data_IF_209080976753
#
_entry.id   IF_209080976753
#
_cell.length_a   1.000
_cell.length_b   1.000
_cell.length_c   1.000
_cell.angle_alpha   90.00
_cell.angle_beta   90.00
_cell.angle_gamma   90.00
#
_symmetry.space_group_name_H-M   'P 1'
#
loop_
_entity.id
_entity.type
_entity.pdbx_description
1 polymer ?
#
# COMPACT_ATOMS: atom_id res chain seq x y z
N UNK A 1 21.28 35.65 14.46
CA UNK A 1 20.46 34.14 15.08
C UNK A 1 18.76 34.39 14.52
N UNK A 2 18.78 33.88 13.11
CA UNK A 2 17.99 33.63 12.38
C UNK A 2 16.82 32.71 13.16
N UNK A 3 15.95 32.88 13.24
CA UNK A 3 14.70 32.30 14.13
C UNK A 3 14.26 31.36 13.07
N UNK A 4 14.51 30.24 13.02
CA UNK A 4 13.80 29.30 11.95
C UNK A 4 11.94 28.94 12.38
N UNK A 5 11.37 29.76 11.56
CA UNK A 5 10.00 29.76 11.67
C UNK A 5 9.45 28.18 11.59
N UNK A 6 8.89 27.64 12.34
CA UNK A 6 8.25 26.19 13.07
C UNK A 6 7.06 26.59 11.93
N UNK A 7 7.11 26.40 10.76
CA UNK A 7 5.91 25.85 10.44
C UNK A 7 4.66 25.52 11.42
N UNK A 8 3.67 26.00 11.43
CA UNK A 8 2.38 25.52 12.40
C UNK A 8 1.93 23.79 12.25
N UNK A 9 2.67 23.29 12.95
CA UNK A 9 2.73 21.57 12.45
C UNK A 9 1.27 21.17 12.80
N UNK A 10 0.35 21.03 11.19
CA UNK A 10 -1.26 20.31 11.69
C UNK A 10 -1.24 19.49 12.38
N UNK A 11 -2.11 19.45 13.31
CA UNK A 11 -2.27 18.81 14.62
C UNK A 11 -3.70 18.10 14.07
N UNK A 12 -3.64 16.66 13.85
CA UNK A 12 -4.90 15.52 13.95
C UNK A 12 -5.32 14.67 15.05
N UNK A 13 -6.39 14.51 15.49
CA UNK A 13 -7.14 13.80 16.12
C UNK A 13 -6.73 12.68 16.04
N UNK A 14 -7.52 12.25 14.75
CA UNK A 14 -7.54 10.77 14.40
C UNK A 14 -6.90 10.55 12.51
N UNK A 15 -6.17 9.92 12.26
CA UNK A 15 -5.39 9.52 10.93
C UNK A 15 -6.15 8.00 10.54
N UNK A 16 -6.59 7.76 9.67
CA UNK A 16 -6.61 6.12 8.82
C UNK A 16 -5.78 6.19 7.91
N UNK A 17 -4.55 4.94 8.28
CA UNK A 17 -3.73 4.73 7.36
C UNK A 17 -4.22 3.44 6.49
N UNK A 18 -3.76 3.74 5.39
CA UNK A 18 -3.43 2.42 4.36
C UNK A 18 -2.60 1.40 4.63
N UNK A 19 -2.90 0.19 5.88
CA UNK A 19 -1.77 -0.63 6.27
C UNK A 19 -1.63 -1.64 5.50
N UNK A 20 -0.60 -2.12 4.72
CA UNK A 20 -0.53 -3.21 4.05
C UNK A 20 0.36 -4.43 5.11
N UNK A 21 0.56 -3.84 6.36
CA UNK A 21 1.24 -4.88 7.26
C UNK A 21 2.83 -4.94 6.69
N UNK A 22 2.91 -4.58 5.81
CA UNK A 22 4.66 -4.51 5.19
C UNK A 22 5.75 -3.34 6.24
N UNK A 23 6.68 -3.20 6.35
CA UNK A 23 7.83 -2.64 6.88
C UNK A 23 7.48 -0.94 6.73
N UNK A 24 7.19 -0.64 5.68
CA UNK A 24 7.01 0.91 5.32
C UNK A 24 5.70 1.17 6.14
N UNK A 25 4.56 0.10 6.26
CA UNK A 25 3.53 0.90 6.52
C UNK A 25 3.13 0.46 8.29
N UNK A 26 4.23 -0.10 8.67
CA UNK A 26 4.00 -0.39 9.86
C UNK A 26 5.07 0.44 10.74
N UNK A 27 5.83 1.28 10.30
CA UNK A 27 6.94 1.95 10.96
C UNK A 27 6.30 3.39 10.76
N UNK A 28 4.84 3.43 9.91
CA UNK A 28 4.31 5.04 10.01
C UNK A 28 3.15 4.75 11.72
N UNK A 29 2.98 3.95 11.85
CA UNK A 29 1.87 4.16 12.86
C UNK A 29 2.56 5.01 13.88
N UNK A 30 3.61 4.64 14.78
CA UNK A 30 4.29 5.33 15.53
C UNK A 30 5.11 6.36 15.45
N UNK A 31 5.29 6.47 13.30
CA UNK A 31 5.44 7.79 13.36
C UNK A 31 4.42 9.24 13.05
N UNK A 32 3.38 8.52 13.07
CA UNK A 32 2.14 9.48 13.00
C UNK A 32 1.67 9.78 14.17
N UNK A 33 2.02 8.59 15.01
CA UNK A 33 1.73 9.51 16.71
C UNK A 33 2.84 10.22 17.19
N UNK A 34 4.40 10.02 16.92
CA UNK A 34 4.89 10.95 17.10
C UNK A 34 5.14 12.44 16.39
N UNK A 35 4.75 12.36 15.56
CA UNK A 35 4.87 13.86 14.29
C UNK A 35 3.44 14.18 14.57
N UNK A 36 2.51 14.07 14.69
CA UNK A 36 0.72 14.99 14.88
C UNK A 36 0.27 14.47 16.36
N UNK A 37 0.61 13.42 17.24
CA UNK A 37 0.08 13.35 17.90
C UNK A 37 -1.16 12.66 18.14
N UNK A 38 -1.60 11.88 17.14
CA UNK A 38 -2.67 11.13 16.85
C UNK A 38 -3.09 10.06 17.02
N UNK A 39 -4.26 9.46 16.97
CA UNK A 39 -4.70 8.21 17.11
C UNK A 39 -4.89 7.54 15.89
N UNK A 40 -4.21 6.49 15.37
CA UNK A 40 -4.13 5.80 14.29
C UNK A 40 -5.38 4.50 14.29
N UNK A 41 -5.93 4.80 13.31
CA UNK A 41 -6.74 3.61 12.65
C UNK A 41 -5.95 3.05 11.33
N UNK A 42 -6.22 1.61 11.35
CA UNK A 42 -5.39 1.12 10.55
C UNK A 42 -6.67 0.23 9.18
N UNK A 43 -6.41 0.46 7.98
CA UNK A 43 -7.00 -0.37 7.04
C UNK A 43 -6.23 -1.28 6.20
N UNK A 44 -6.75 -3.00 5.98
CA UNK A 44 -6.18 -3.47 5.21
C UNK A 44 -7.32 -3.96 3.94
N UNK A 45 -7.04 -3.99 3.00
CA UNK A 45 -7.99 -4.59 2.08
C UNK A 45 -7.77 -6.04 1.78
N UNK A 46 -8.49 -6.68 1.60
CA UNK A 46 -8.19 -7.77 0.91
C UNK A 46 -9.17 -8.13 -0.64
N UNK A 47 -8.01 -8.09 -1.82
CA UNK A 47 -8.53 -8.32 -3.13
C UNK A 47 -7.81 -9.24 -3.61
N UNK A 48 -7.72 -10.31 -3.17
CA UNK A 48 -7.72 -11.72 -3.34
C UNK A 48 -6.07 -11.84 -3.47
N UNK A 49 -5.33 -11.09 -2.55
CA UNK A 49 -4.05 -11.28 -3.06
C UNK A 49 -3.51 -12.57 -2.42
N UNK A 50 -3.96 -13.36 -1.64
CA UNK A 50 -4.04 -14.98 -1.40
C UNK A 50 -2.79 -15.49 0.18
N UNK A 51 -2.52 -13.44 0.91
CA UNK A 51 -2.12 -13.62 1.94
C UNK A 51 -3.20 -13.72 3.26
N UNK A 52 -2.15 -14.43 4.66
CA UNK A 52 -3.11 -14.33 5.49
C UNK A 52 -3.00 -13.22 6.48
N UNK A 53 -4.46 -12.60 6.15
CA UNK A 53 -4.44 -11.18 6.84
C UNK A 53 -4.89 -11.16 8.50
N UNK A 54 -5.37 -12.67 8.80
CA UNK A 54 -5.46 -12.52 10.27
C UNK A 54 -4.32 -11.96 11.16
N UNK A 55 -3.41 -12.50 10.68
CA UNK A 55 -2.18 -11.78 11.91
C UNK A 55 -1.99 -10.12 11.88
N UNK A 56 -2.58 -9.47 11.12
CA UNK A 56 -2.30 -8.13 11.02
C UNK A 56 -2.97 -7.44 11.92
N UNK A 57 -3.75 -7.93 12.89
CA UNK A 57 -4.88 -7.42 14.08
C UNK A 57 -3.57 -7.23 15.07
N UNK A 58 -2.80 -8.55 15.51
CA UNK A 58 -1.82 -8.67 16.44
C UNK A 58 -0.77 -7.68 16.26
N UNK A 59 -0.42 -7.60 14.67
CA UNK A 59 0.69 -6.95 14.15
C UNK A 59 0.54 -5.56 14.39
N UNK A 60 -0.60 -4.91 14.04
CA UNK A 60 -1.19 -3.30 13.88
C UNK A 60 -1.40 -3.18 15.79
N UNK A 61 -1.55 -3.66 16.34
CA UNK A 61 -2.03 -3.75 17.58
C UNK A 61 -0.71 -3.44 18.63
N UNK A 62 0.21 -4.52 18.73
CA UNK A 62 1.25 -4.16 18.53
C UNK A 62 2.40 -3.13 18.97
N UNK A 63 1.86 -2.20 16.98
CA UNK A 63 2.54 -1.39 16.94
C UNK A 63 2.44 -0.34 17.15
N UNK A 64 0.96 -0.21 17.59
CA UNK A 64 0.15 0.62 18.51
C UNK A 64 -1.11 1.91 17.96
N UNK A 65 -1.66 0.75 16.60
CA UNK A 65 -2.69 1.58 16.13
C UNK A 65 -3.71 1.13 17.40
N UNK A 66 -4.63 2.54 17.28
CA UNK A 66 -5.63 1.86 18.39
C UNK A 66 -6.76 0.88 17.23
N UNK A 67 -7.01 0.77 16.21
CA UNK A 67 -8.09 -0.43 15.71
C UNK A 67 -7.45 -0.85 14.04
N UNK A 68 -7.66 -1.70 13.59
CA UNK A 68 -7.48 -2.27 12.29
C UNK A 68 -8.93 -2.86 11.74
N UNK A 69 -9.41 -2.43 10.68
CA UNK A 69 -10.08 -2.88 9.81
C UNK A 69 -9.72 -3.70 8.49
N UNK A 70 -10.07 -5.05 8.40
CA UNK A 70 -9.86 -6.05 7.06
C UNK A 70 -11.22 -6.22 6.34
N UNK A 71 -11.07 -5.49 5.11
CA UNK A 71 -12.36 -5.31 4.25
C UNK A 71 -12.03 -6.18 2.75
N UNK A 72 -12.94 -7.04 2.96
CA UNK A 72 -13.26 -8.13 1.81
C UNK A 72 -13.68 -7.12 0.64
N UNK A 73 -12.81 -7.20 0.03
CA UNK A 73 -13.36 -6.10 -0.98
C UNK A 73 -13.19 -7.40 -2.73
N UNK A 74 -13.00 -8.32 -2.81
CA UNK A 74 -13.12 -9.33 -3.48
C UNK A 74 -14.19 -9.21 -4.58
N UNK A 75 -15.28 -9.13 -4.24
CA UNK A 75 -16.61 -9.49 -4.60
C UNK A 75 -16.49 -8.05 -5.25
N UNK A 76 -16.71 -6.42 -4.65
CA UNK A 76 -16.82 -5.40 -5.65
C UNK A 76 -15.65 -5.39 -6.62
N UNK A 77 -14.25 -5.89 -6.53
CA UNK A 77 -13.38 -5.77 -7.08
C UNK A 77 -13.44 -6.31 -8.70
N UNK A 78 -14.33 -7.55 -8.17
CA UNK A 78 -14.71 -8.18 -9.64
C UNK A 78 -15.90 -7.69 -10.26
N UNK A 79 -16.67 -7.40 -9.89
CA UNK A 79 -18.01 -7.05 -10.40
C UNK A 79 -17.69 -5.22 -11.02
N UNK A 80 -17.28 -4.49 -10.40
CA UNK A 80 -17.51 -3.09 -10.27
C UNK A 80 -16.19 -2.39 -11.20
N UNK A 81 -14.60 -3.21 -11.04
CA UNK A 81 -13.50 -3.22 -11.59
C UNK A 81 -13.06 -3.59 -12.71
N UNK A 82 -13.11 -5.30 -12.30
CA UNK A 82 -12.60 -6.47 -13.05
C UNK A 82 -13.43 -6.01 -14.76
N UNK A 83 -14.75 -6.19 -14.14
CA UNK A 83 -15.74 -6.86 -15.30
C UNK A 83 -15.78 -5.72 -16.48
N UNK A 84 -15.72 -4.52 -15.61
CA UNK A 84 -15.80 -2.92 -16.50
C UNK A 84 -14.71 -3.19 -17.66
N UNK A 85 -13.38 -3.39 -16.66
CA UNK A 85 -11.92 -3.18 -17.39
C UNK A 85 -11.88 -4.56 -18.74
N UNK A 86 -12.44 -5.52 -18.70
CA UNK A 86 -12.60 -6.73 -19.07
C UNK A 86 -13.19 -6.48 -20.39
N UNK A 87 -14.48 -5.91 -20.34
CA UNK A 87 -15.71 -5.64 -21.17
C UNK A 87 -14.81 -4.09 -22.22
N UNK A 88 -14.20 -3.31 -21.60
CA UNK A 88 -13.37 -2.13 -22.14
C UNK A 88 -12.29 -2.60 -22.96
N UNK A 89 -11.63 -3.80 -22.66
CA UNK A 89 -10.62 -4.50 -23.40
C UNK A 89 -9.35 -3.69 -22.90
N UNK A 90 -9.05 -3.13 -22.14
CA UNK A 90 -8.31 -2.07 -21.27
C UNK A 90 -7.20 -2.65 -20.96
N UNK A 91 -5.50 -3.05 -21.67
CA UNK A 91 -4.94 -3.75 -22.10
C UNK A 91 -3.64 -2.32 -22.16
N UNK A 92 -2.94 -2.10 -21.21
CA UNK A 92 -1.92 -1.20 -21.61
C UNK A 92 -0.60 -1.92 -22.52
N UNK A 93 -0.40 -1.26 -23.13
CA UNK A 93 0.82 -1.59 -24.58
C UNK A 93 0.50 -2.89 -25.28
N UNK A 94 -0.87 -3.51 -24.81
CA UNK A 94 -1.26 -4.87 -25.31
C UNK A 94 -0.55 -6.18 -24.53
N UNK A 95 -0.43 -5.73 -23.28
CA UNK A 95 0.42 -6.39 -22.34
C UNK A 95 0.23 -6.02 -21.01
N UNK A 96 -0.18 -5.12 -20.12
CA UNK A 96 0.33 -5.05 -18.89
C UNK A 96 -1.94 -5.11 -18.45
N UNK A 97 -2.30 -5.70 -17.85
CA UNK A 97 -3.61 -5.91 -17.19
C UNK A 97 -3.82 -4.97 -16.23
N UNK A 98 -3.59 -3.80 -15.85
CA UNK A 98 -3.74 -3.01 -15.26
C UNK A 98 -4.34 -2.92 -13.79
N UNK A 99 -3.85 -4.51 -13.43
CA UNK A 99 -4.30 -4.83 -11.91
C UNK A 99 -4.20 -4.30 -10.94
N UNK A 100 -3.03 -3.48 -10.73
CA UNK A 100 -2.69 -2.56 -9.53
C UNK A 100 -3.19 -1.22 -9.85
N UNK A 101 -3.80 -0.62 -11.05
CA UNK A 101 -3.82 0.41 -11.45
C UNK A 101 -5.52 0.75 -10.88
N UNK A 102 -6.14 -0.35 -11.18
CA UNK A 102 -7.69 0.03 -10.81
C UNK A 102 -8.23 -0.42 -9.33
N UNK A 103 -7.03 -1.45 -8.45
CA UNK A 103 -7.44 -1.55 -7.59
C UNK A 103 -6.98 -0.82 -6.45
N UNK A 104 -6.04 0.15 -6.55
CA UNK A 104 -6.15 1.52 -5.89
C UNK A 104 -7.40 2.43 -5.56
N UNK A 105 -7.86 2.53 -6.76
CA UNK A 105 -9.44 3.57 -6.88
C UNK A 105 -10.37 2.67 -5.42
N UNK A 106 -10.54 1.72 -5.89
CA UNK A 106 -11.33 0.68 -5.40
C UNK A 106 -10.79 0.44 -3.45
N UNK A 107 -9.46 0.78 -3.15
CA UNK A 107 -9.34 0.65 -1.44
C UNK A 107 -9.29 1.99 -1.48
N UNK A 108 -8.99 3.34 -2.32
CA UNK A 108 -9.44 4.51 -1.69
C UNK A 108 -10.38 5.20 -1.31
N UNK A 109 -11.57 4.24 -2.37
CA UNK A 109 -12.67 4.92 -1.83
C UNK A 109 -13.32 3.90 -0.16
N UNK A 110 -12.94 2.82 -0.29
CA UNK A 110 -12.75 1.89 1.11
C UNK A 110 -12.65 2.74 2.24
N UNK A 111 -11.10 3.57 2.20
CA UNK A 111 -10.33 4.32 3.36
C UNK A 111 -11.50 5.64 3.49
N UNK A 112 -11.80 6.28 1.84
CA UNK A 112 -12.88 7.11 2.17
C UNK A 112 -14.03 6.97 3.76
N UNK A 113 -14.67 5.94 3.19
CA UNK A 113 -15.89 4.85 3.79
C UNK A 113 -15.01 4.64 5.64
N UNK A 114 -13.98 4.82 5.61
CA UNK A 114 -13.90 3.96 6.99
C UNK A 114 -13.35 5.23 7.81
N UNK A 115 -13.08 6.23 7.00
CA UNK A 115 -12.46 7.67 7.59
C UNK A 115 -13.74 8.48 8.36
N UNK A 116 -14.71 8.46 6.96
CA UNK A 116 -15.62 9.36 7.83
C UNK A 116 -16.48 8.37 8.99
N UNK A 117 -16.79 7.16 8.75
CA UNK A 117 -17.25 6.06 9.75
C UNK A 117 -16.76 6.42 10.93
N UNK A 118 -15.42 6.61 11.08
CA UNK A 118 -14.63 6.68 12.22
C UNK A 118 -13.87 8.35 12.80
N UNK A 119 -15.00 9.21 11.91
CA UNK A 119 -14.57 10.90 12.23
C UNK A 119 -12.67 10.57 12.03
N UNK A 120 -12.30 10.57 11.09
CA UNK A 120 -10.59 10.66 11.05
C UNK A 120 -10.54 11.84 9.97
N UNK A 121 -9.59 12.83 10.74
CA UNK A 121 -8.95 14.24 10.07
C UNK A 121 -8.63 13.91 8.85
N UNK A 122 -8.02 12.80 8.95
CA UNK A 122 -6.62 13.00 7.55
C UNK A 122 -6.93 11.27 7.16
N UNK A 123 -6.23 11.18 5.57
CA UNK A 123 -6.06 9.93 5.30
C UNK A 123 -4.15 9.53 5.37
N UNK A 124 -3.95 8.69 5.71
CA UNK A 124 -2.32 8.33 5.38
C UNK A 124 -2.11 7.12 4.54
N UNK A 125 -1.16 6.95 3.40
CA UNK A 125 -0.73 6.01 2.56
C UNK A 125 0.95 5.99 3.07
N UNK A 126 1.55 4.70 2.50
CA UNK A 126 2.97 4.70 2.39
C UNK A 126 3.29 4.31 1.06
N UNK A 127 2.80 5.33 -0.03
CA UNK A 127 3.12 4.94 -1.27
C UNK A 127 4.69 6.04 -1.39
N UNK A 128 5.18 5.63 -2.09
CA UNK A 128 6.56 6.28 -2.13
C UNK A 128 6.19 7.35 -3.54
N UNK A 129 7.28 8.15 -3.08
CA UNK A 129 7.19 9.65 -3.90
C UNK A 129 7.69 9.31 -5.34
N UNK A 130 8.17 8.01 -5.97
CA UNK A 130 8.64 7.94 -7.25
C UNK A 130 7.62 7.09 -8.31
N UNK A 131 6.65 6.21 -7.15
CA UNK A 131 5.56 5.28 -7.94
C UNK A 131 4.18 5.72 -8.54
N UNK A 132 3.48 5.46 -9.27
CA UNK A 132 2.18 5.67 -9.75
C UNK A 132 1.11 5.34 -8.36
N UNK A 133 1.47 5.12 -7.85
CA UNK A 133 0.27 3.92 -6.53
C UNK A 133 0.16 5.45 -5.88
N UNK A 134 0.31 6.83 -5.42
CA UNK A 134 0.34 7.64 -4.91
C UNK A 134 -0.74 8.33 -5.33
N UNK A 135 -0.59 8.72 -6.95
CA UNK A 135 -1.71 9.69 -7.56
C UNK A 135 -2.48 9.08 -7.65
N UNK A 136 -2.37 7.38 -7.59
CA UNK A 136 -3.90 6.77 -7.66
C UNK A 136 -4.98 6.77 -6.71
N UNK A 137 -4.19 6.80 -5.46
CA UNK A 137 -4.40 6.83 -4.06
C UNK A 137 -4.95 8.24 -3.98
N UNK A 138 -4.20 9.00 -4.45
CA UNK A 138 -4.42 10.60 -4.22
C UNK A 138 -5.67 10.77 -4.95
N UNK A 139 -5.69 10.98 -5.73
CA UNK A 139 -6.95 11.36 -7.02
C UNK A 139 -8.21 11.24 -6.67
N UNK A 140 -8.13 9.49 -6.19
CA UNK A 140 -9.17 8.97 -5.91
C UNK A 140 -9.77 9.39 -4.56
N UNK A 141 -8.87 9.52 -3.54
CA UNK A 141 -9.36 10.17 -1.80
C UNK A 141 -9.95 11.37 -2.28
N UNK A 142 -9.41 12.18 -3.85
CA UNK A 142 -10.39 13.44 -3.56
C UNK A 142 -11.40 13.23 -4.16
N UNK A 143 -11.32 12.57 -4.84
CA UNK A 143 -12.60 12.58 -5.80
C UNK A 143 -14.06 12.32 -4.84
N UNK A 144 -13.41 10.93 -3.80
CA UNK A 144 -14.87 10.68 -2.76
C UNK A 144 -14.48 11.66 -1.97
N UNK A 145 -13.44 12.23 -1.15
CA UNK A 145 -13.58 13.60 -0.26
C UNK A 145 -12.68 14.65 -0.63
N UNK A 146 -13.07 15.71 -1.36
CA UNK A 146 -12.43 16.45 -1.81
C UNK A 146 -11.38 17.24 -0.75
N UNK A 147 -12.10 17.35 0.22
CA UNK A 147 -11.22 18.01 1.34
C UNK A 147 -10.55 17.32 2.52
N UNK A 148 -11.02 16.26 2.05
CA UNK A 148 -9.88 15.03 3.10
C UNK A 148 -8.30 15.38 3.13
N UNK A 149 -7.33 15.49 4.08
CA UNK A 149 -6.31 16.21 4.13
C UNK A 149 -5.28 14.74 3.88
N UNK A 150 -4.49 14.58 2.91
CA UNK A 150 -3.55 13.25 3.01
C UNK A 150 -2.10 13.50 3.11
N UNK A 151 -1.86 12.42 4.51
CA UNK A 151 -0.58 12.28 4.51
C UNK A 151 0.59 11.29 3.77
N UNK A 152 1.46 11.85 3.07
CA UNK A 152 2.44 11.39 2.63
C UNK A 152 3.91 11.00 3.37
N UNK A 153 4.10 10.06 4.19
CA UNK A 153 5.50 10.04 4.97
C UNK A 153 6.25 10.40 3.80
N UNK A 154 6.65 9.39 3.16
CA UNK A 154 7.89 9.54 2.23
C UNK A 154 8.05 10.94 1.34
N UNK A 155 7.09 11.60 1.67
CA UNK A 155 7.50 13.04 1.60
C UNK A 155 8.12 14.17 2.32
N UNK A 156 7.98 13.85 3.22
CA UNK A 156 7.74 14.76 5.19
C UNK A 156 9.15 14.11 6.00
N UNK A 157 9.09 12.73 5.89
CA UNK A 157 10.11 12.17 6.83
C UNK A 157 11.86 12.04 6.35
N UNK A 158 12.83 11.90 6.93
CA UNK A 158 14.04 11.94 7.09
C UNK A 158 14.31 10.27 6.54
N UNK A 159 13.74 8.87 6.60
CA UNK A 159 13.95 8.16 6.28
C UNK A 159 13.98 8.06 4.93
N UNK A 160 15.14 7.40 4.63
CA UNK A 160 15.66 7.37 2.64
C UNK A 160 15.93 6.12 2.47
N UNK A 161 16.07 4.90 3.18
CA UNK A 161 16.56 3.65 2.70
C UNK A 161 15.47 2.23 3.74
N UNK A 162 16.01 1.47 3.08
CA UNK A 162 15.38 0.81 3.87
C UNK A 162 15.81 -0.14 4.80
N UNK A 163 16.85 0.00 5.06
CA UNK A 163 17.80 0.20 6.27
C UNK A 163 17.98 0.63 7.33
N UNK A 164 17.48 2.29 7.02
CA UNK A 164 17.09 3.18 8.22
C UNK A 164 15.38 2.87 8.30
N UNK A 165 14.29 2.34 7.38
CA UNK A 165 13.39 2.04 8.04
C UNK A 165 13.48 0.59 9.27
N UNK A 166 14.64 -0.14 8.78
CA UNK A 166 14.68 -1.44 9.95
C UNK A 166 15.08 -0.92 11.29
N UNK A 167 16.30 0.30 11.16
CA UNK A 167 16.67 0.85 11.86
C UNK A 167 15.55 1.31 13.03
N UNK A 168 14.68 2.31 12.75
CA UNK A 168 13.33 2.99 13.18
C UNK A 168 13.14 1.62 13.22
N UNK A 169 12.50 0.98 13.09
CA UNK A 169 11.74 -0.46 13.61
C UNK A 169 12.24 -1.13 14.51
N UNK A 170 13.63 -1.64 14.28
CA UNK A 170 13.94 -2.28 15.74
C UNK A 170 14.51 -1.18 17.00
N UNK A 171 14.40 0.34 17.16
CA UNK A 171 14.47 0.86 17.85
C UNK A 171 12.82 1.15 18.57
N UNK A 172 11.91 0.66 17.93
CA UNK A 172 10.52 0.75 18.45
C UNK A 172 9.79 -0.80 18.99
N UNK A 173 10.76 -1.69 18.76
CA UNK A 173 10.52 -3.27 18.98
C UNK A 173 9.53 -3.64 17.99
N UNK A 174 9.37 -2.83 16.62
CA UNK A 174 8.30 -3.27 15.79
C UNK A 174 8.32 -4.76 14.94
N UNK A 175 8.31 -5.50 15.23
CA UNK A 175 8.16 -6.81 14.91
C UNK A 175 8.43 -6.70 12.88
N UNK A 176 9.78 -6.94 12.51
CA UNK A 176 9.63 -6.84 10.51
C UNK A 176 9.85 -8.07 10.28
N UNK A 177 9.27 -8.57 9.22
CA UNK A 177 9.60 -10.23 8.91
C UNK A 177 10.45 -9.82 7.53
N UNK A 178 12.08 -9.87 7.80
CA UNK A 178 13.04 -9.90 7.02
C UNK A 178 12.48 -11.17 6.00
N UNK A 179 11.99 -11.15 5.00
CA UNK A 179 12.03 -11.95 4.26
C UNK A 179 13.42 -11.51 3.53
N UNK A 180 14.64 -12.68 3.68
CA UNK A 180 16.24 -12.02 2.98
C UNK A 180 15.60 -12.49 1.50
N UNK A 181 14.36 -13.59 0.71
CA UNK A 181 14.72 -14.52 0.12
C UNK A 181 14.23 -13.96 -1.43
N UNK A 182 13.42 -13.24 -1.44
CA UNK A 182 13.35 -12.25 -2.36
C UNK A 182 13.66 -10.98 -2.67
N UNK A 183 14.22 -10.27 -3.52
CA UNK A 183 14.74 -9.10 -3.64
C UNK A 183 13.45 -8.22 -4.25
N UNK A 184 12.46 -8.98 -5.02
CA UNK A 184 11.93 -8.47 -5.83
C UNK A 184 10.78 -7.81 -5.13
N UNK A 185 9.94 -6.60 -5.63
CA UNK A 185 8.33 -6.10 -5.17
C UNK A 185 7.43 -6.76 -6.00
N UNK A 186 6.26 -7.06 -5.24
CA UNK A 186 5.08 -8.17 -5.75
C UNK A 186 4.12 -7.28 -5.44
N UNK A 187 3.27 -7.17 -6.47
CA UNK A 187 1.64 -6.99 -6.29
C UNK A 187 1.23 -7.80 -7.20
N UNK A 188 0.21 -8.69 -6.24
CA UNK A 188 -0.81 -9.57 -6.40
C UNK A 188 -2.21 -9.19 -5.76
N UNK A 189 -3.09 -9.27 -6.99
CA UNK A 189 -4.57 -9.42 -6.35
C UNK A 189 -5.45 -10.81 -7.29
N UNK A 190 -6.49 -10.34 -7.18
CA UNK A 190 -7.22 -11.73 -7.92
C UNK A 190 -7.05 -11.39 -9.26
N UNK A 191 -6.71 -10.41 -9.86
CA UNK A 191 -6.75 -10.47 -11.50
C UNK A 191 -5.33 -10.27 -12.30
N UNK A 192 -4.64 -10.03 -11.40
CA UNK A 192 -2.91 -10.02 -11.36
C UNK A 192 -1.86 -10.85 -10.53
N UNK A 193 -0.68 -10.83 -10.94
CA UNK A 193 0.35 -11.03 -10.56
C UNK A 193 1.52 -10.00 -10.74
N UNK A 194 2.31 -9.28 -10.80
CA UNK A 194 3.35 -8.70 -11.18
C UNK A 194 5.23 -8.69 -10.29
N UNK A 195 5.76 -8.31 -10.89
CA UNK A 195 7.24 -8.20 -10.04
C UNK A 195 7.61 -6.88 -10.84
N UNK A 196 8.17 -6.31 -9.72
CA UNK A 196 9.16 -4.94 -9.88
C UNK A 196 10.90 -5.19 -9.47
N UNK A 197 11.47 -4.44 -9.41
CA UNK A 197 12.76 -3.97 -8.67
C UNK A 197 13.68 -4.57 -9.53
N UNK A 198 15.11 -4.08 -8.16
CA UNK A 198 16.27 -4.87 -9.21
C UNK A 198 16.60 -4.86 -10.29
N UNK A 199 17.04 -6.23 -11.05
CA UNK A 199 17.77 -6.43 -12.26
C UNK A 199 16.41 -6.26 -12.88
N UNK A 200 15.08 -6.51 -12.68
CA UNK A 200 14.18 -6.74 -13.67
C UNK A 200 13.82 -4.72 -14.05
N UNK A 201 14.28 -4.09 -13.63
CA UNK A 201 14.46 -2.51 -13.93
C UNK A 201 15.24 -2.39 -14.97
N UNK A 202 16.38 -2.90 -15.24
CA UNK A 202 16.78 -3.00 -16.38
C UNK A 202 16.40 -3.68 -18.05
N UNK A 203 15.99 -3.46 -19.02
CA UNK A 203 15.14 -4.10 -20.26
C UNK A 203 15.97 -5.28 -20.87
N UNK A 204 17.33 -4.74 -20.74
CA UNK A 204 18.19 -5.77 -21.14
C UNK A 204 18.43 -6.91 -20.57
N UNK A 205 18.05 -7.22 -19.14
CA UNK A 205 17.89 -8.47 -18.37
C UNK A 205 16.70 -9.12 -18.24
N UNK A 206 17.43 -10.50 -18.55
CA UNK A 206 16.22 -11.51 -18.82
C UNK A 206 15.42 -11.91 -17.55
N UNK A 207 14.27 -11.85 -17.36
CA UNK A 207 13.49 -12.61 -16.25
C UNK A 207 14.35 -13.69 -15.86
N UNK A 208 14.34 -14.18 -14.46
CA UNK A 208 14.58 -14.81 -13.47
C UNK A 208 13.75 -16.36 -14.50
N UNK A 209 13.76 -17.34 -14.72
CA UNK A 209 12.67 -18.97 -15.05
C UNK A 209 12.16 -18.89 -13.97
N UNK A 210 12.34 -18.72 -12.16
CA UNK A 210 11.58 -19.07 -11.33
C UNK A 210 10.80 -17.57 -10.05
N UNK A 211 10.66 -16.83 -11.73
CA UNK A 211 9.47 -15.59 -11.55
C UNK A 211 7.99 -15.79 -11.52
N UNK A 212 7.71 -16.57 -12.31
CA UNK A 212 5.73 -16.84 -12.56
C UNK A 212 5.83 -17.41 -11.35
N UNK A 213 5.03 -17.16 -10.69
CA UNK A 213 4.10 -17.86 -8.94
C UNK A 213 3.08 -18.74 -9.32
N UNK A 214 2.29 -17.99 -10.72
CA UNK A 214 0.83 -18.08 -10.64
C UNK A 214 0.93 -19.66 -12.15
N UNK A 215 1.61 -19.14 -12.83
CA UNK A 215 1.67 -19.49 -14.16
C UNK A 215 3.33 -20.20 -14.43
N UNK A 216 3.22 -21.11 -15.79
CA UNK A 216 4.36 -21.40 -15.98
C UNK A 216 4.64 -21.06 -17.58
N UNK A 217 5.81 -21.53 -18.02
CA UNK A 217 5.90 -20.79 -19.25
C UNK A 217 5.55 -21.45 -20.46
N UNK A 218 5.17 -20.97 -21.68
CA UNK A 218 4.13 -21.64 -22.97
C UNK A 218 5.26 -23.35 -22.86
N UNK A 219 6.61 -23.68 -22.77
CA UNK A 219 7.24 -24.54 -23.06
C UNK A 219 7.20 -25.52 -21.91
N UNK A 220 6.71 -25.13 -20.53
CA UNK A 220 6.84 -26.34 -19.60
C UNK A 220 5.21 -25.96 -19.33
N UNK A 221 4.11 -25.57 -20.18
CA UNK A 221 3.10 -25.98 -20.15
C UNK A 221 1.97 -27.56 -20.46
N UNK A 222 1.58 -27.78 -19.73
CA UNK A 222 0.72 -29.69 -20.28
C UNK A 222 0.32 -29.27 -21.87
N UNK A 223 0.43 -30.26 -22.15
CA UNK A 223 0.11 -30.34 -24.24
C UNK A 223 -1.40 -30.09 -24.23
N UNK A 224 -2.15 -30.60 -22.85
CA UNK A 224 -3.77 -30.42 -22.70
C UNK A 224 -4.00 -30.35 -21.67
#
# INVERSE_FOLDING_TARGET
>A
MEGIIMADKKTYKRVLLAYSGGLDTSIIIPWLKENYGCAVVCCAADVGQGEELAPLHEKAKKTGAEKLYIEDLRKEFVEDFIWPTLKADAIYEGKYLLGTSFARPLIAKRLVEIAEKEGCDAICHGCTGKGNDQVRFELSIKAFAPNMPIIAPWREWDIKTREEEIEYADARGIPVPVKKDRPYSMDRNIWHLSHEGCDLEDPANEPPRDLPLICKYPEDAPDK
#
